data_IF_616852191739
#
_entry.id   IF_616852191739
#
_cell.length_a   1.000
_cell.length_b   1.000
_cell.length_c   1.000
_cell.angle_alpha   90.00
_cell.angle_beta   90.00
_cell.angle_gamma   90.00
#
_symmetry.space_group_name_H-M   'P 1'
#
loop_
_entity.id
_entity.type
_entity.pdbx_description
1 polymer ?
#
# COMPACT_ATOMS: atom_id res chain seq x y z
N UNK A 1 11.84 23.44 4.22
CA UNK A 1 10.87 23.13 3.66
C UNK A 1 11.59 22.04 2.60
N UNK A 2 12.04 22.16 1.38
CA UNK A 2 12.68 20.57 0.85
C UNK A 2 13.33 19.80 1.63
N UNK A 3 14.42 19.88 2.88
CA UNK A 3 15.19 19.45 3.60
C UNK A 3 14.62 18.20 4.74
N UNK A 4 13.53 19.54 5.00
CA UNK A 4 12.13 18.80 6.01
C UNK A 4 11.20 17.75 5.56
N UNK A 5 10.98 18.01 3.95
CA UNK A 5 10.03 17.34 3.19
C UNK A 5 10.24 15.88 3.21
N UNK A 6 11.96 15.88 2.91
CA UNK A 6 12.83 14.74 2.87
C UNK A 6 12.74 13.90 3.68
N UNK A 7 12.97 14.78 4.94
CA UNK A 7 12.79 13.31 6.45
C UNK A 7 11.69 12.95 6.42
N UNK A 8 10.54 13.71 6.18
CA UNK A 8 9.50 13.16 6.86
C UNK A 8 9.03 12.19 5.48
N UNK A 9 9.61 12.08 4.07
CA UNK A 9 9.38 11.01 3.76
C UNK A 9 10.12 9.78 4.07
N UNK A 10 11.40 10.22 4.07
CA UNK A 10 12.15 8.65 4.57
C UNK A 10 11.53 8.44 6.49
N UNK A 11 11.40 9.20 6.95
CA UNK A 11 10.26 8.30 7.79
C UNK A 11 9.51 7.99 7.93
N UNK A 12 8.25 8.06 7.05
CA UNK A 12 7.23 7.56 6.02
C UNK A 12 7.32 6.35 5.13
N UNK A 13 8.39 5.91 5.09
CA UNK A 13 9.15 5.04 4.64
C UNK A 13 9.49 4.16 5.30
N UNK A 14 9.93 4.50 6.44
CA UNK A 14 10.40 3.49 7.56
C UNK A 14 9.60 3.40 8.42
N UNK A 15 8.50 3.69 8.25
CA UNK A 15 7.00 3.98 9.36
C UNK A 15 6.36 2.90 8.35
N UNK A 16 6.03 3.09 7.06
CA UNK A 16 5.16 2.04 5.79
C UNK A 16 6.11 0.78 6.27
N UNK A 17 7.44 0.76 5.91
CA UNK A 17 7.63 -0.77 5.89
C UNK A 17 7.92 -1.41 7.24
N UNK A 18 8.02 -0.96 8.32
CA UNK A 18 7.59 -1.32 10.21
C UNK A 18 6.40 -1.53 10.03
N UNK A 19 5.95 -0.99 9.73
CA UNK A 19 4.11 -1.33 10.46
C UNK A 19 3.22 -2.16 9.15
N UNK A 20 3.46 -1.88 8.17
CA UNK A 20 3.32 -2.92 6.81
C UNK A 20 3.85 -4.45 7.36
N UNK A 21 4.95 -4.61 7.61
CA UNK A 21 5.69 -5.70 7.94
C UNK A 21 4.91 -6.58 9.70
N UNK A 22 4.54 -5.69 10.39
CA UNK A 22 4.05 -5.84 11.57
C UNK A 22 2.46 -6.15 11.63
N UNK A 23 2.10 -5.79 10.48
CA UNK A 23 0.41 -5.93 10.03
C UNK A 23 0.38 -7.14 9.33
N UNK A 24 1.59 -7.98 8.68
CA UNK A 24 1.71 -9.55 8.38
C UNK A 24 1.19 -10.64 9.24
N UNK A 25 1.08 -9.85 10.44
CA UNK A 25 1.39 -11.30 11.83
C UNK A 25 0.23 -10.85 12.42
N UNK A 26 -0.90 -9.40 12.37
CA UNK A 26 -1.54 -8.95 13.50
C UNK A 26 -2.63 -9.45 13.46
N UNK A 27 -2.77 -9.86 11.97
CA UNK A 27 -4.40 -10.51 11.82
C UNK A 27 -4.52 -12.41 12.88
N UNK A 28 -3.25 -12.71 13.00
CA UNK A 28 -3.22 -14.44 13.40
C UNK A 28 -3.02 -14.09 14.75
N UNK A 29 -2.34 -13.28 15.39
CA UNK A 29 -2.51 -12.71 16.70
C UNK A 29 -3.43 -12.27 17.27
N UNK A 30 -3.98 -11.62 16.50
CA UNK A 30 -6.09 -11.17 16.95
C UNK A 30 -7.08 -12.44 17.06
N UNK A 31 -6.13 -13.82 16.77
CA UNK A 31 -6.93 -14.66 16.69
C UNK A 31 -8.62 -14.91 15.80
N UNK A 32 -7.86 -14.52 14.34
CA UNK A 32 -8.70 -13.98 13.42
C UNK A 32 -9.68 -13.13 13.66
N UNK A 33 -9.96 -11.69 14.17
CA UNK A 33 -10.46 -10.93 14.53
C UNK A 33 -10.98 -10.26 13.03
N UNK A 34 -12.68 -10.67 12.99
CA UNK A 34 -12.68 -9.98 11.87
C UNK A 34 -12.39 -8.23 11.65
N UNK A 35 -12.40 -7.44 13.04
CA UNK A 35 -12.44 -6.13 12.64
C UNK A 35 -10.74 -6.09 12.26
N UNK A 36 -9.97 -6.53 12.70
CA UNK A 36 -8.35 -6.44 12.35
C UNK A 36 -8.15 -6.96 10.72
N UNK A 37 -8.76 -8.01 10.28
CA UNK A 37 -9.29 -8.20 8.62
C UNK A 37 -9.00 -7.03 7.84
N UNK A 38 -9.72 -5.60 8.09
CA UNK A 38 -10.07 -4.94 7.51
C UNK A 38 -8.37 -4.57 7.18
N UNK A 39 -7.67 -4.42 7.92
CA UNK A 39 -6.46 -3.03 7.96
C UNK A 39 -4.63 -4.02 8.30
N UNK A 40 -5.33 -5.69 8.21
CA UNK A 40 -4.03 -6.72 8.15
C UNK A 40 -4.36 -7.41 7.05
N UNK A 41 -3.15 -8.24 6.75
CA UNK A 41 -3.26 -9.19 5.99
C UNK A 41 -3.74 -10.13 6.38
N UNK A 42 -4.65 -10.96 6.02
CA UNK A 42 -5.42 -11.93 6.02
C UNK A 42 -5.39 -13.89 5.49
N UNK A 43 -4.20 -13.39 4.48
CA UNK A 43 -3.23 -14.14 4.08
C UNK A 43 -2.39 -13.69 2.97
N UNK A 44 -1.62 -15.05 2.06
CA UNK A 44 -0.29 -14.42 1.38
C UNK A 44 -0.70 -13.63 -0.07
N UNK A 45 -1.96 -13.77 -0.29
CA UNK A 45 -2.07 -13.23 -1.29
C UNK A 45 -1.53 -12.02 -1.61
N UNK A 46 -1.60 -11.76 -3.22
CA UNK A 46 -0.85 -10.13 -3.76
C UNK A 46 -2.01 -9.08 -3.19
N UNK A 47 -2.75 -9.24 -3.16
CA UNK A 47 -3.94 -8.41 -2.57
C UNK A 47 -3.48 -8.27 -1.39
N UNK A 48 -3.66 -8.85 -0.31
CA UNK A 48 -3.55 -8.83 1.08
C UNK A 48 -1.61 -8.02 1.26
N UNK A 49 -1.03 -7.98 0.42
CA UNK A 49 0.45 -7.44 0.31
C UNK A 49 0.40 -6.36 0.10
N UNK A 50 -0.48 -5.82 -0.97
CA UNK A 50 -0.90 -4.53 -1.15
C UNK A 50 -1.27 -3.86 -0.11
N UNK A 51 -2.49 -4.19 0.57
CA UNK A 51 -3.13 -3.61 1.63
C UNK A 51 -2.03 -3.28 2.81
N UNK A 52 -1.02 -4.22 2.79
CA UNK A 52 0.24 -3.91 3.54
C UNK A 52 1.18 -2.48 4.00
N UNK A 53 0.94 -2.45 2.11
CA UNK A 53 1.81 -1.31 1.75
C UNK A 53 0.50 0.16 2.21
N UNK A 54 -0.52 -0.25 1.81
CA UNK A 54 -1.41 1.24 1.74
C UNK A 54 -1.83 1.08 2.75
N UNK A 55 -1.99 0.83 3.98
CA UNK A 55 -2.90 0.99 5.36
C UNK A 55 -1.55 2.00 6.37
N UNK A 56 -0.71 1.63 6.17
CA UNK A 56 0.38 2.35 6.97
C UNK A 56 0.78 3.48 6.15
N UNK A 57 1.16 3.41 5.01
CA UNK A 57 1.38 4.70 4.05
C UNK A 57 0.05 5.77 4.10
N UNK A 58 -1.22 5.46 4.20
CA UNK A 58 -2.42 6.63 4.08
C UNK A 58 -2.56 6.53 5.75
N UNK A 59 -2.08 6.26 6.94
CA UNK A 59 -1.93 6.54 8.35
C UNK A 59 -0.95 7.43 8.36
N UNK A 60 0.16 7.63 7.55
CA UNK A 60 0.97 8.15 7.71
C UNK A 60 1.45 9.60 6.23
N UNK A 61 0.39 9.60 5.82
CA UNK A 61 -0.32 10.43 5.14
C UNK A 61 -0.98 11.64 5.56
N UNK A 62 -1.99 11.31 6.86
CA UNK A 62 -2.86 12.24 7.29
C UNK A 62 -1.97 12.71 8.27
N UNK A 63 -0.74 11.82 9.38
CA UNK A 63 0.07 12.88 10.25
C UNK A 63 1.05 13.87 9.18
N UNK A 64 0.81 13.81 8.00
CA UNK A 64 2.07 14.63 7.18
C UNK A 64 1.50 15.56 6.79
N UNK A 65 -0.04 15.06 6.47
CA UNK A 65 -1.08 16.59 5.91
C UNK A 65 -1.37 17.57 6.85
N UNK A 66 -1.32 16.92 8.15
CA UNK A 66 -1.12 17.86 9.35
C UNK A 66 -0.20 18.62 9.21
N UNK A 67 0.98 18.53 8.71
CA UNK A 67 2.48 18.89 9.25
C UNK A 67 2.33 20.21 7.69
N UNK A 68 1.95 19.59 6.60
CA UNK A 68 2.44 19.92 5.14
C UNK A 68 1.28 20.95 4.67
N UNK A 69 0.20 20.68 4.93
CA UNK A 69 -1.54 20.80 3.95
C UNK A 69 -1.14 22.41 3.42
N UNK A 70 -0.79 23.01 4.07
CA UNK A 70 -0.93 24.45 3.53
C UNK A 70 0.21 25.02 2.52
N UNK A 71 1.25 24.37 3.00
CA UNK A 71 2.40 24.89 1.73
C UNK A 71 2.22 24.00 0.27
N UNK A 72 1.59 22.58 0.49
CA UNK A 72 1.59 21.99 -0.53
C UNK A 72 0.24 21.58 -1.34
N UNK A 73 0.28 22.52 -2.31
CA UNK A 73 -1.13 22.63 -2.98
C UNK A 73 -1.10 21.83 -4.39
N UNK A 74 -0.17 20.62 -3.90
CA UNK A 74 -0.15 19.49 -4.92
C UNK A 74 -0.59 18.20 -3.60
N UNK A 75 -0.72 17.62 -2.59
CA UNK A 75 -0.46 16.85 -1.53
C UNK A 75 -1.34 15.58 -1.61
N UNK A 76 -2.40 15.96 -2.07
CA UNK A 76 -3.07 14.73 -2.19
C UNK A 76 -3.50 13.74 -3.70
N UNK A 77 -3.08 14.39 -4.39
CA UNK A 77 -3.12 14.09 -6.17
C UNK A 77 -1.46 12.94 -6.03
N UNK A 78 -0.64 14.28 -5.60
CA UNK A 78 0.63 13.48 -5.46
C UNK A 78 0.75 12.09 -4.51
N UNK A 79 0.09 12.30 -3.15
CA UNK A 79 0.11 11.24 -2.70
C UNK A 79 -0.64 10.31 -3.26
N UNK A 80 -1.90 9.92 -4.06
CA UNK A 80 -2.69 9.28 -4.77
C UNK A 80 -1.65 8.61 -5.66
N UNK A 81 -1.10 9.37 -6.15
CA UNK A 81 -0.31 9.42 -7.52
C UNK A 81 0.61 8.06 -7.43
N UNK A 82 1.60 7.82 -6.40
CA UNK A 82 2.46 7.61 -5.47
C UNK A 82 2.25 6.37 -4.70
N UNK A 83 1.07 6.09 -3.82
CA UNK A 83 0.58 5.33 -3.84
C UNK A 83 0.27 4.19 -5.09
N UNK A 84 -0.42 4.99 -5.76
CA UNK A 84 -1.41 3.90 -6.83
C UNK A 84 0.26 3.10 -7.52
N UNK A 85 1.00 3.64 -7.90
CA UNK A 85 2.64 3.63 -8.96
C UNK A 85 3.37 1.84 -7.58
N UNK A 86 3.08 2.25 -6.35
CA UNK A 86 3.30 1.39 -5.36
C UNK A 86 2.90 0.45 -5.21
N UNK A 87 1.43 0.46 -5.67
CA UNK A 87 0.16 -0.88 -5.72
C UNK A 87 0.79 -1.68 -6.83
N UNK A 88 0.86 -1.04 -7.71
CA UNK A 88 1.04 -1.22 -9.72
C UNK A 88 2.25 -2.14 -9.46
N UNK A 89 3.15 -1.46 -8.63
CA UNK A 89 5.04 -2.28 -8.86
C UNK A 89 4.57 -3.70 -8.28
N UNK A 90 3.67 -3.62 -7.25
CA UNK A 90 3.64 -5.08 -6.50
C UNK A 90 3.23 -6.07 -7.31
N UNK A 91 2.15 -6.13 -7.88
CA UNK A 91 1.54 -7.24 -9.00
C UNK A 91 2.46 -7.48 -10.11
N UNK A 92 2.92 -6.16 -10.75
CA UNK A 92 3.80 -5.89 -11.92
C UNK A 92 4.93 -7.16 -11.91
N UNK A 93 6.41 -6.64 -10.36
CA UNK A 93 7.07 -7.36 -10.37
C UNK A 93 6.74 -8.80 -9.79
N UNK A 94 5.89 -9.42 -8.60
CA UNK A 94 5.61 -10.46 -8.33
C UNK A 94 4.93 -11.59 -9.62
N UNK A 95 4.02 -10.82 -10.48
CA UNK A 95 4.03 -11.75 -11.68
C UNK A 95 4.69 -11.98 -12.82
N UNK A 96 5.37 -10.77 -13.03
CA UNK A 96 6.57 -11.10 -13.80
C UNK A 96 8.33 -11.90 -13.65
N UNK A 97 8.29 -11.88 -11.90
CA UNK A 97 9.48 -12.98 -12.15
C UNK A 97 8.66 -14.18 -11.80
N UNK A 98 7.60 -14.58 -11.04
CA UNK A 98 7.16 -15.65 -10.78
C UNK A 98 6.71 -16.58 -12.43
N UNK A 99 6.55 -15.74 -13.42
CA UNK A 99 6.35 -16.14 -14.87
C UNK A 99 7.46 -16.54 -15.29
N UNK A 100 9.03 -16.04 -14.90
CA UNK A 100 10.08 -16.32 -16.08
C UNK A 100 10.78 -17.15 -14.66
N UNK A 101 11.11 -17.26 -13.37
CA UNK A 101 11.87 -18.47 -12.58
C UNK A 101 10.80 -19.03 -11.96
N UNK A 102 9.50 -19.04 -12.02
CA UNK A 102 8.47 -20.47 -10.98
C UNK A 102 8.32 -19.86 -9.62
N UNK A 103 8.32 -20.56 -8.78
CA UNK A 103 8.02 -20.29 -7.58
C UNK A 103 8.90 -19.46 -6.88
N UNK A 104 8.83 -18.47 -5.96
CA UNK A 104 9.94 -17.46 -5.15
C UNK A 104 10.14 -18.09 -4.04
N UNK A 105 10.97 -17.83 -3.62
CA UNK A 105 11.12 -17.17 -2.16
C UNK A 105 10.92 -16.40 -1.39
N UNK A 106 10.35 -16.85 -0.54
CA UNK A 106 9.83 -15.57 0.71
C UNK A 106 10.50 -14.18 0.63
N UNK A 107 12.05 -14.39 0.81
CA UNK A 107 12.48 -13.42 0.61
C UNK A 107 12.45 -12.60 -0.49
N UNK A 108 11.91 -12.94 -1.40
CA UNK A 108 11.83 -11.74 -2.84
C UNK A 108 10.58 -11.22 -2.41
N UNK A 109 9.37 -12.03 -2.25
CA UNK A 109 8.30 -11.32 -1.94
C UNK A 109 8.06 -9.92 -1.02
N UNK A 110 8.91 -9.83 -0.06
CA UNK A 110 9.32 -9.16 0.51
C UNK A 110 10.73 -7.81 0.79
N UNK A 111 11.66 -8.29 -0.46
CA UNK A 111 12.44 -7.58 -1.26
C UNK A 111 10.96 -6.84 -2.30
N UNK A 112 10.01 -7.52 -2.85
CA UNK A 112 9.08 -6.58 -3.74
C UNK A 112 8.52 -5.50 -2.98
N UNK A 113 8.00 -6.18 -1.49
CA UNK A 113 7.57 -4.77 -1.05
C UNK A 113 8.05 -3.59 -0.70
N UNK A 114 9.30 -3.91 -0.28
CA UNK A 114 10.55 -2.95 -0.15
C UNK A 114 10.55 -1.84 -0.89
N UNK A 115 11.11 -2.40 -2.26
CA UNK A 115 10.82 -2.06 -3.31
C UNK A 115 9.98 -0.99 -3.60
N UNK A 116 8.62 -1.98 -3.61
CA UNK A 116 7.67 -0.52 -4.06
C UNK A 116 7.31 0.61 -3.20
N UNK A 117 7.83 0.41 -1.94
CA UNK A 117 7.39 1.12 -0.54
C UNK A 117 8.99 2.58 -1.33
N UNK A 118 10.11 2.21 -1.41
CA UNK A 118 10.95 2.95 -1.89
C UNK A 118 10.58 3.49 -2.43
N UNK A 119 10.21 2.82 -3.76
CA UNK A 119 9.36 3.77 -5.18
C UNK A 119 8.71 4.87 -4.86
N UNK A 120 7.50 4.39 -4.52
CA UNK A 120 6.06 5.28 -3.44
C UNK A 120 6.64 6.59 -3.39
N UNK A 121 7.59 6.34 -2.16
CA UNK A 121 7.96 7.59 -1.23
C UNK A 121 9.15 8.40 -1.80
N UNK A 122 9.82 7.64 -2.87
CA UNK A 122 10.58 8.39 -3.64
C UNK A 122 9.66 8.96 -4.84
N UNK A 123 8.81 8.77 -5.28
CA UNK A 123 8.23 9.53 -6.84
C UNK A 123 7.37 10.51 -5.71
N UNK A 124 6.37 10.50 -4.53
CA UNK A 124 5.82 11.49 -3.71
C UNK A 124 6.81 12.76 -3.21
N UNK A 125 8.14 12.35 -2.85
CA UNK A 125 8.66 13.27 -2.43
C UNK A 125 9.72 14.42 -3.80
N UNK A 126 9.84 13.49 -4.99
CA UNK A 126 10.10 14.07 -6.40
C UNK A 126 8.73 15.08 -6.91
N UNK A 127 7.78 14.37 -6.96
CA UNK A 127 6.48 15.33 -7.61
C UNK A 127 5.85 16.42 -6.32
N UNK A 128 6.39 16.36 -4.85
CA UNK A 128 5.68 17.52 -4.29
C UNK A 128 6.89 18.36 -4.21
N UNK A 129 8.22 18.11 -4.47
CA UNK A 129 9.38 19.22 -4.68
C UNK A 129 9.12 19.91 -6.23
N UNK A 130 8.33 19.34 -6.95
CA UNK A 130 8.69 19.54 -8.30
C UNK A 130 7.45 20.50 -8.71
N UNK A 131 6.32 20.41 -7.77
CA UNK A 131 4.62 20.89 -7.83
C UNK A 131 4.34 20.60 -8.68
N UNK A 132 4.19 19.26 -8.96
CA UNK A 132 3.64 18.37 -10.18
C UNK A 132 1.86 18.19 -9.63
N UNK A 133 0.54 17.97 -10.41
CA UNK A 133 -0.42 17.94 -10.30
C UNK A 133 -1.12 19.06 -9.31
N UNK A 134 -0.21 20.38 -9.67
CA UNK A 134 -1.71 21.43 -8.72
C UNK A 134 -2.59 21.59 -9.17
N UNK A 135 -3.81 22.14 -8.81
CA UNK A 135 -4.95 22.11 -9.32
C UNK A 135 -6.04 21.37 -8.21
N UNK A 136 -7.23 22.17 -7.78
CA UNK A 136 -8.10 22.01 -7.12
C UNK A 136 -8.94 20.53 -7.59
N UNK A 137 -9.24 20.55 -8.63
CA UNK A 137 -10.29 19.21 -9.27
C UNK A 137 -9.06 18.01 -8.94
N UNK A 138 -7.42 18.28 -9.42
CA UNK A 138 -6.67 17.22 -9.14
C UNK A 138 -6.37 16.91 -7.68
N UNK A 139 -6.83 17.68 -6.41
CA UNK A 139 -6.50 17.35 -5.30
C UNK A 139 -7.98 16.98 -5.02
N UNK A 140 -9.11 17.55 -5.21
CA UNK A 140 -10.39 16.40 -5.11
C UNK A 140 -10.43 15.07 -5.83
N UNK A 141 -9.51 14.79 -6.85
CA UNK A 141 -9.49 13.67 -7.17
C UNK A 141 -8.59 12.57 -6.35
N UNK A 142 -6.93 13.23 -6.43
CA UNK A 142 -6.51 12.88 -5.74
C UNK A 142 -7.14 12.55 -3.97
N UNK A 143 -7.72 13.59 -3.13
CA UNK A 143 -8.42 12.48 -2.18
C UNK A 143 -9.46 11.38 -2.12
N UNK A 144 -10.25 11.62 -3.30
CA UNK A 144 -11.45 10.39 -3.24
C UNK A 144 -10.85 9.77 -4.17
N UNK A 145 -9.73 9.39 -4.84
CA UNK A 145 -9.02 7.86 -5.02
C UNK A 145 -8.64 7.15 -3.70
N UNK A 146 -7.53 8.15 -2.92
CA UNK A 146 -7.28 7.15 -1.65
C UNK A 146 -8.44 6.59 -0.71
N UNK A 147 -9.26 7.34 -0.57
CA UNK A 147 -11.13 7.26 0.11
C UNK A 147 -11.77 5.28 -0.67
N UNK A 148 -11.14 5.66 -1.98
CA UNK A 148 -11.99 4.69 -3.17
C UNK A 148 -11.01 3.60 -3.00
N UNK A 149 -9.84 3.37 -2.57
CA UNK A 149 -8.58 2.49 -2.38
C UNK A 149 -9.28 2.10 -1.24
N UNK A 150 -8.98 2.62 0.01
CA UNK A 150 -9.43 2.04 1.47
C UNK A 150 -10.52 1.33 1.26
N UNK A 151 -11.62 1.96 1.12
CA UNK A 151 -12.83 1.26 0.53
C UNK A 151 -12.86 -0.13 -0.48
N UNK A 152 -11.74 0.19 -1.16
CA UNK A 152 -11.36 -1.14 -1.95
C UNK A 152 -11.31 -2.44 -1.52
N UNK A 153 -10.08 -2.28 -0.61
CA UNK A 153 -9.55 -3.00 0.53
C UNK A 153 -9.98 -3.23 1.25
N UNK A 154 -10.80 -2.94 2.03
CA UNK A 154 -11.68 -3.50 3.50
C UNK A 154 -12.64 -4.11 2.55
N UNK A 155 -13.38 -3.78 1.69
CA UNK A 155 -14.62 -4.29 0.81
C UNK A 155 -14.14 -5.66 0.42
N UNK A 156 -12.94 -5.87 -0.22
CA UNK A 156 -12.59 -6.85 -0.99
C UNK A 156 -11.93 -7.93 0.18
N UNK A 157 -11.55 -7.45 1.19
CA UNK A 157 -11.56 -8.49 2.07
C UNK A 157 -12.76 -8.87 2.77
N UNK A 158 -13.68 -8.86 3.02
CA UNK A 158 -15.02 -9.93 3.33
C UNK A 158 -15.98 -9.83 1.93
N UNK A 159 -15.57 -9.55 1.24
CA UNK A 159 -15.87 -10.07 -0.85
C UNK A 159 -15.24 -10.26 -1.43
N UNK A 160 -14.25 -11.26 -1.27
CA UNK A 160 -13.09 -11.27 -2.23
C UNK A 160 -13.30 -11.95 -3.64
N UNK A 161 -13.26 -11.02 -4.83
CA UNK A 161 -13.13 -11.41 -6.12
C UNK A 161 -12.49 -12.95 -6.16
N UNK A 162 -12.73 -14.15 -6.93
CA UNK A 162 -11.75 -15.18 -7.23
C UNK A 162 -11.31 -14.93 -8.65
N UNK A 163 -10.00 -14.13 -8.58
CA UNK A 163 -9.17 -13.57 -9.58
C UNK A 163 -7.89 -14.22 -8.59
N UNK A 164 -6.51 -13.98 -9.58
CA UNK A 164 -5.12 -14.55 -9.29
C UNK A 164 -4.75 -13.26 -8.67
N UNK A 165 -4.93 -11.96 -8.60
CA UNK A 165 -4.24 -10.92 -7.36
C UNK A 165 -5.39 -11.25 -6.16
N UNK A 166 -6.06 -12.45 -5.92
CA UNK A 166 -6.84 -12.48 -4.62
C UNK A 166 -6.54 -13.92 -4.37
N UNK A 167 -6.00 -14.60 -4.98
CA UNK A 167 -5.56 -16.02 -4.34
C UNK A 167 -4.46 -16.20 -3.64
N UNK A 168 -4.95 -16.66 -2.49
CA UNK A 168 -3.17 -17.75 -1.80
C UNK A 168 -2.57 -18.34 -2.29
N UNK A 169 -1.34 -18.09 -2.55
CA UNK A 169 -0.93 -19.31 -3.33
C UNK A 169 -0.13 -20.39 -2.30
N UNK A 170 -0.39 -19.77 -0.91
CA UNK A 170 -0.09 -21.22 0.03
C UNK A 170 -1.62 -21.91 0.60
N UNK A 171 -2.24 -21.34 0.23
CA UNK A 171 -3.49 -22.35 0.68
C UNK A 171 -4.24 -23.10 -0.23
N UNK A 172 -4.25 -21.66 -1.25
CA UNK A 172 -5.54 -22.03 -2.60
C UNK A 172 -6.73 -21.44 -2.48
N UNK A 173 -6.40 -20.74 -1.09
CA UNK A 173 -8.21 -20.16 -0.98
C UNK A 173 -8.80 -18.60 -1.14
N UNK A 174 -9.04 -18.14 -0.98
CA UNK A 174 -9.57 -16.54 -1.21
C UNK A 174 -10.04 -15.71 -0.01
N UNK A 175 -9.50 -14.76 0.31
CA UNK A 175 -10.15 -13.95 1.43
C UNK A 175 -9.78 -14.55 3.07
N UNK A 176 -11.30 -14.91 3.61
CA UNK A 176 -11.37 -15.30 4.84
C UNK A 176 -11.10 -16.77 4.76
N UNK A 177 -11.33 -17.34 4.16
CA UNK A 177 -11.49 -19.11 3.46
C UNK A 177 -10.15 -19.23 4.29
N UNK A 178 -10.85 -20.42 5.01
CA UNK A 178 -9.85 -21.22 5.49
C UNK A 178 -9.74 -22.70 5.13
N UNK A 179 -10.63 -23.17 4.63
CA UNK A 179 -10.70 -24.45 3.82
C UNK A 179 -11.57 -24.71 2.58
N UNK A 180 -10.88 -24.93 1.61
CA UNK A 180 -11.67 -24.57 -0.29
C UNK A 180 -11.69 -26.29 -0.52
#
# INVERSE_FOLDING_TARGET
MKRELRRWEIAGFLVTAGLGSLLHFVYDWSGGSRLVAAFAAVNESTWEHMKLLFIPFLLFTVAEFVVFSEPLRNFFAVKAASILLGLIAIPALYYTLTGMLGKLPSWVDMSIFFLADALMYFISYRMLTEGRLRGGAMQLLGFVTLWVLLFAFVWFTYRTPHLPLFLDPVSGCYGLETVC
#
